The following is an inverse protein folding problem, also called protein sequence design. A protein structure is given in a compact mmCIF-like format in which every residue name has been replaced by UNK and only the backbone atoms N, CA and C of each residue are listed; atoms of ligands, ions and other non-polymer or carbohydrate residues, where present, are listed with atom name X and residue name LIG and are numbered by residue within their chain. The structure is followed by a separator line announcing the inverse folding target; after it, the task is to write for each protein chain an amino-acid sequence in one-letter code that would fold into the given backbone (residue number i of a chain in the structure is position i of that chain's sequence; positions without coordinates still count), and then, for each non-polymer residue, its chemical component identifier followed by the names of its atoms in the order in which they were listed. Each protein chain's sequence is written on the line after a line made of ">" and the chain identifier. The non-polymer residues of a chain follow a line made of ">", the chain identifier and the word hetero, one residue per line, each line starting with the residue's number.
data_IF_043992567590
#
_entry.id   IF_043992567590
#
_cell.length_a   1.000
_cell.length_b   1.000
_cell.length_c   1.000
_cell.angle_alpha   90.00
_cell.angle_beta   90.00
_cell.angle_gamma   90.00
#
_symmetry.space_group_name_H-M   'P 1'
#
loop_
_entity.id
_entity.type
_entity.pdbx_description
1 polymer ?
#
# COMPACT_ATOMS: atom_id res chain seq x y z
N UNK A 1 -4.14 -9.07 -6.74
CA UNK A 1 -4.46 -8.65 -5.39
C UNK A 1 -5.14 -6.95 -5.68
N UNK A 2 -5.91 -6.53 -5.70
CA UNK A 2 -6.20 -4.76 -6.27
C UNK A 2 -5.91 -3.85 -4.94
N UNK A 3 -5.60 -2.83 -5.51
CA UNK A 3 -5.13 -1.49 -5.19
C UNK A 3 -5.70 -0.01 -5.60
N UNK A 4 -6.40 0.98 -4.51
CA UNK A 4 -6.36 1.53 -5.23
C UNK A 4 -5.62 3.35 -4.51
N UNK A 5 -5.49 3.72 -5.38
CA UNK A 5 -4.92 5.41 -4.98
C UNK A 5 -5.45 6.45 -3.97
N UNK A 6 -5.05 6.70 -3.11
CA UNK A 6 -6.06 7.29 -2.22
C UNK A 6 -5.23 8.99 -0.92
N UNK A 7 -5.42 9.75 -1.06
CA UNK A 7 -5.05 10.76 -0.59
C UNK A 7 -5.04 10.41 1.19
N UNK A 8 -3.99 10.24 1.93
CA UNK A 8 -4.20 9.49 3.32
C UNK A 8 -3.42 11.06 4.21
N UNK A 9 -4.19 11.34 5.01
CA UNK A 9 -3.68 12.48 5.84
C UNK A 9 -3.15 12.29 7.22
N UNK A 10 -1.41 12.01 7.56
CA UNK A 10 -1.10 11.32 8.36
C UNK A 10 -1.56 11.93 10.16
N UNK A 11 -2.08 13.17 9.92
CA UNK A 11 -2.47 13.86 11.21
C UNK A 11 -3.96 13.49 11.46
N UNK A 12 -4.62 13.74 10.72
CA UNK A 12 -6.13 13.43 11.39
C UNK A 12 -6.33 11.57 10.81
N UNK A 13 -5.06 10.75 10.57
CA UNK A 13 -5.44 9.67 9.67
C UNK A 13 -6.99 9.43 9.11
N UNK A 14 -7.04 10.39 8.37
CA UNK A 14 -8.26 10.67 7.32
C UNK A 14 -7.80 10.37 5.77
N UNK A 15 -8.87 8.87 5.16
CA UNK A 15 -8.60 8.61 4.14
C UNK A 15 -9.60 9.12 3.38
N UNK A 16 -9.08 9.96 2.26
CA UNK A 16 -9.88 10.35 1.14
C UNK A 16 -9.56 9.61 -0.28
N UNK A 17 -10.59 9.34 -0.97
CA UNK A 17 -11.05 8.20 -2.38
C UNK A 17 -10.66 9.89 -3.23
N UNK A 18 -9.37 9.53 -3.81
CA UNK A 18 -9.61 10.45 -5.38
C UNK A 18 -10.29 9.83 -6.18
N UNK A 19 -11.70 10.69 -6.56
CA UNK A 19 -12.70 10.15 -7.54
C UNK A 19 -12.18 9.62 -8.74
N UNK A 20 -10.86 9.97 -9.63
CA UNK A 20 -10.75 9.32 -10.55
C UNK A 20 -9.44 8.50 -10.60
N UNK A 21 -9.45 7.80 -9.34
CA UNK A 21 -8.46 6.50 -8.62
C UNK A 21 -8.95 5.24 -9.37
N UNK A 22 -8.49 4.83 -9.90
CA UNK A 22 -9.14 3.23 -10.90
C UNK A 22 -8.52 2.06 -9.96
N UNK A 23 -9.02 0.93 -9.64
CA UNK A 23 -8.39 -0.10 -9.17
C UNK A 23 -7.23 -0.42 -9.97
N UNK A 24 -5.87 -0.26 -9.38
CA UNK A 24 -4.86 -1.10 -10.21
C UNK A 24 -4.22 -2.41 -9.53
N UNK A 25 -3.78 -3.15 -10.25
CA UNK A 25 -3.34 -4.52 -10.37
C UNK A 25 -2.04 -3.68 -8.93
N UNK A 26 -2.20 -4.33 -7.23
CA UNK A 26 -0.81 -4.66 -6.11
C UNK A 26 0.66 -4.56 -7.18
N UNK A 27 0.87 -5.61 -7.26
CA UNK A 27 2.02 -6.37 -7.99
C UNK A 27 2.35 -5.25 -8.93
N UNK A 28 1.77 -4.55 -10.06
CA UNK A 28 2.20 -3.66 -10.71
C UNK A 28 2.77 -1.93 -9.50
N UNK A 29 2.08 -1.89 -9.27
CA UNK A 29 2.15 -0.73 -7.94
C UNK A 29 3.32 -1.12 -7.28
N UNK A 30 3.59 -2.24 -6.45
CA UNK A 30 4.97 -2.50 -6.13
C UNK A 30 6.07 -2.26 -6.86
N UNK A 31 6.17 -2.78 -8.19
CA UNK A 31 7.01 -3.09 -9.14
C UNK A 31 7.46 -1.13 -9.93
N UNK A 32 6.23 -0.73 -9.89
CA UNK A 32 6.70 0.60 -10.17
C UNK A 32 7.19 1.69 -9.14
N UNK A 33 7.11 1.16 -7.83
CA UNK A 33 7.52 2.22 -6.54
C UNK A 33 9.26 1.03 -6.07
N UNK A 34 10.04 0.14 -7.10
CA UNK A 34 10.86 -0.61 -6.63
C UNK A 34 10.38 -1.76 -5.53
N UNK A 35 9.40 -2.40 -5.14
CA UNK A 35 8.85 -3.03 -4.14
C UNK A 35 9.47 -2.07 -2.76
N UNK A 36 9.31 -0.30 -2.64
CA UNK A 36 9.46 0.55 -1.67
C UNK A 36 8.04 0.55 -1.05
N UNK A 37 7.44 -0.34 -0.32
CA UNK A 37 6.41 -0.14 0.39
C UNK A 37 5.68 -0.19 1.10
N UNK A 38 5.83 0.18 2.26
CA UNK A 38 5.78 0.73 3.67
C UNK A 38 3.87 -0.24 3.94
N UNK A 39 3.75 -0.84 4.90
CA UNK A 39 2.15 -1.13 5.41
C UNK A 39 2.11 0.07 6.25
N UNK A 40 1.52 0.58 6.60
CA UNK A 40 1.07 2.18 7.65
C UNK A 40 -0.09 1.76 8.69
N UNK A 41 -1.45 1.39 8.10
CA UNK A 41 -2.35 0.72 9.05
C UNK A 41 -3.19 -0.28 8.40
N UNK A 42 -3.86 -1.35 8.83
CA UNK A 42 -5.31 -2.18 8.76
C UNK A 42 -6.73 -1.09 8.78
N UNK A 43 -7.04 -1.07 7.80
CA UNK A 43 -7.95 -0.13 7.22
C UNK A 43 -9.34 -1.39 7.53
N UNK A 44 -11.17 -0.65 7.84
CA UNK A 44 -11.94 -1.67 7.21
C UNK A 44 -12.78 -0.58 6.46
N UNK A 45 -12.12 -1.40 4.92
CA UNK A 45 -12.81 -0.15 4.40
C UNK A 45 -14.17 -1.44 3.59
N UNK A 46 -15.41 -0.62 3.46
CA UNK A 46 -16.75 -0.75 3.08
C UNK A 46 -16.61 -1.82 1.50
N UNK A 47 -15.62 -1.29 1.07
CA UNK A 47 -15.76 -2.00 -0.60
C UNK A 47 -14.41 -3.00 -0.59
N UNK A 48 -14.17 -3.28 0.68
CA UNK A 48 -13.46 -4.59 0.52
C UNK A 48 -11.87 -4.52 0.56
N UNK A 49 -11.42 -3.15 0.86
CA UNK A 49 -9.92 -2.72 1.36
C UNK A 49 -9.71 -3.11 2.53
N UNK A 50 -8.30 -3.53 2.96
CA UNK A 50 -8.12 -4.48 4.42
C UNK A 50 -6.88 -3.53 5.14
N UNK A 51 -6.13 -3.08 4.20
CA UNK A 51 -4.88 -2.07 4.55
C UNK A 51 -4.46 -1.09 3.96
N UNK A 52 -3.77 -0.09 4.48
CA UNK A 52 -3.28 1.24 3.78
C UNK A 52 -1.75 0.79 4.06
N UNK A 53 -0.80 1.11 2.56
CA UNK A 53 0.35 0.96 2.29
C UNK A 53 1.04 2.56 2.09
N UNK A 54 1.60 2.66 2.00
CA UNK A 54 2.44 3.78 1.17
C UNK A 54 3.90 3.37 0.28
N UNK A 55 3.70 4.03 -0.46
CA UNK A 55 4.91 3.42 -1.11
C UNK A 55 5.37 4.91 -1.45
N UNK A 56 6.83 4.23 -1.35
CA UNK A 56 7.86 5.53 -2.05
C UNK A 56 8.57 5.73 -3.22
N UNK A 57 8.30 7.12 -3.81
CA UNK A 57 9.07 7.40 -5.31
C UNK A 57 10.30 7.70 -5.02
N UNK A 58 10.49 7.88 -6.33
CA UNK A 58 12.27 8.59 -6.40
C UNK A 58 12.78 9.38 -5.38
N UNK A 59 11.76 10.91 -5.24
CA UNK A 59 11.78 11.69 -4.37
C UNK A 59 11.64 11.13 -3.04
N UNK A 60 11.66 10.20 -2.69
CA UNK A 60 11.31 10.08 -1.52
C UNK A 60 9.62 10.42 -0.57
N UNK A 61 8.87 10.72 -1.68
CA UNK A 61 7.69 10.94 -1.13
C UNK A 61 6.27 9.61 -0.82
N UNK A 62 5.63 9.68 0.40
CA UNK A 62 5.19 8.80 0.19
C UNK A 62 3.44 9.07 -0.36
N UNK A 63 3.12 7.87 -1.14
CA UNK A 63 2.15 7.68 -2.41
C UNK A 63 0.99 6.33 -1.75
N UNK A 64 -0.05 6.79 -1.27
CA UNK A 64 -0.93 5.94 -0.38
C UNK A 64 -1.93 5.26 -1.19
N UNK A 65 -1.89 3.60 -1.11
CA UNK A 65 -2.59 2.87 -1.69
C UNK A 65 -3.22 2.43 -0.41
N UNK A 66 -4.54 1.97 -0.84
CA UNK A 66 -5.77 1.11 -0.34
C UNK A 66 -5.40 0.07 -1.15
N UNK A 67 -5.33 -1.21 0.01
CA UNK A 67 -4.87 -2.41 -0.11
C UNK A 67 -5.33 -3.58 0.06
N UNK A 68 -6.14 -4.42 -1.53
CA UNK A 68 -6.99 -5.73 -0.85
C UNK A 68 -6.16 -6.77 0.21
N UNK A 69 -5.54 -6.61 1.66
CA UNK A 69 -5.38 -7.94 1.71
C UNK A 69 -5.88 -9.08 2.11
N UNK A 70 -5.73 -10.24 0.78
CA UNK A 70 -6.56 -11.54 1.02
C UNK A 70 -5.56 -12.97 1.73
N UNK A 71 -5.24 -13.84 1.67
CA UNK A 71 -4.60 -14.94 1.47
C UNK A 71 -3.68 -14.99 0.76
N UNK A 72 -3.34 -14.16 -1.13
CA UNK A 72 -2.78 -13.70 -1.64
C UNK A 72 -1.28 -13.03 -1.26
N UNK A 73 -2.15 -11.94 -0.14
CA UNK A 73 -0.93 -11.36 0.32
C UNK A 73 0.08 -12.16 1.23
N UNK A 74 -0.19 -12.86 2.11
CA UNK A 74 0.52 -13.66 2.68
C UNK A 74 1.45 -14.63 2.16
N UNK A 75 0.83 -15.03 1.02
CA UNK A 75 1.51 -15.71 0.05
C UNK A 75 2.88 -15.09 -0.71
N UNK A 76 2.49 -13.52 -0.67
CA UNK A 76 3.31 -12.75 -1.52
C UNK A 76 4.71 -12.08 -0.97
N UNK A 77 4.51 -12.18 0.77
CA UNK A 77 5.00 -11.59 1.51
C UNK A 77 5.91 -13.14 2.10
N UNK A 78 5.31 -14.54 1.41
CA UNK A 78 6.31 -15.27 1.93
C UNK A 78 7.50 -15.65 0.77
N UNK A 79 6.94 -15.13 -0.81
CA UNK A 79 7.66 -15.14 -1.85
C UNK A 79 8.55 -13.93 -2.13
N UNK A 80 8.12 -12.64 -1.79
CA UNK A 80 9.17 -11.84 -2.46
C UNK A 80 9.20 -11.74 -0.36
N UNK A 81 10.25 -12.50 0.17
CA UNK A 81 11.27 -12.16 1.03
C UNK A 81 11.94 -10.58 0.68
N UNK A 82 11.00 -9.66 0.94
CA UNK A 82 11.39 -8.26 0.97
C UNK A 82 12.05 -7.90 2.06
N UNK A 83 13.92 -8.46 1.74
CA UNK A 83 14.42 -7.93 2.59
C UNK A 83 14.87 -6.21 3.04
N UNK A 84 13.70 -5.21 2.46
CA UNK A 84 13.91 -4.18 3.23
C UNK A 84 12.38 -3.64 3.53
N UNK A 85 11.39 -4.70 3.69
CA UNK A 85 10.43 -3.94 4.57
C UNK A 85 10.12 -4.44 5.87
N UNK A 86 10.72 -3.54 6.60
CA UNK A 86 10.63 -3.47 8.03
C UNK A 86 11.83 -3.54 9.33
N UNK A 87 12.81 -2.84 8.35
CA UNK A 87 13.72 -2.58 9.50
C UNK A 87 13.73 -1.26 9.81
N UNK A 88 13.40 -1.36 11.46
CA UNK A 88 13.66 0.13 12.12
C UNK A 88 14.72 0.36 11.57
N UNK A 89 15.53 1.60 10.95
CA UNK A 89 16.63 2.10 11.22
C UNK A 89 17.17 2.43 12.50
N UNK A 90 18.36 1.14 12.70
CA UNK A 90 18.87 1.90 13.97
C UNK A 90 20.02 2.55 13.97
#
# INVERSE_FOLDING_TARGET
>A
MKSLHVNFNEATQAIDTIETASPEPWDAVCERFDNDVQRIMAVSDPKGYTALYACYDENNQPVYYLVEEGEALTKLRQKTFLSKLGQPQT
#
